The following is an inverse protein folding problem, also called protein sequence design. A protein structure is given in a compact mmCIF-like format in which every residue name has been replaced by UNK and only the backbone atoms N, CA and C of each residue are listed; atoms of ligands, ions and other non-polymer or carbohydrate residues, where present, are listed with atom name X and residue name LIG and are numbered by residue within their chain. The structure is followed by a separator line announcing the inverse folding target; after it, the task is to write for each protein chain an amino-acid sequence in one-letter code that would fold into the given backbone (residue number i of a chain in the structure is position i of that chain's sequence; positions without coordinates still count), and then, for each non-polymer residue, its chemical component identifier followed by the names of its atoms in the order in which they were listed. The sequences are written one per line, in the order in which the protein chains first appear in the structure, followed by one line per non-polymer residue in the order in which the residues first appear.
data_IF_453445948440
#
_entry.id   IF_453445948440
#
_cell.length_a   1.000
_cell.length_b   1.000
_cell.length_c   1.000
_cell.angle_alpha   90.00
_cell.angle_beta   90.00
_cell.angle_gamma   90.00
#
_symmetry.space_group_name_H-M   'P 1'
#
loop_
_entity.id
_entity.type
_entity.pdbx_description
1 polymer ?
#
# COMPACT_ATOMS: atom_id res chain seq x y z
N UNK A 1 -4.37 -15.64 10.90
CA UNK A 1 -3.28 -14.38 9.95
C UNK A 1 -4.33 -13.81 9.17
N UNK A 2 -4.05 -12.70 9.28
CA UNK A 2 -4.08 -11.56 8.68
C UNK A 2 -4.16 -11.33 7.25
N UNK A 3 -5.26 -11.68 5.88
CA UNK A 3 -4.57 -12.12 4.61
C UNK A 3 -5.11 -10.90 4.01
N UNK A 4 -4.38 -10.85 2.74
CA UNK A 4 -4.79 -9.84 1.28
C UNK A 4 -6.54 -9.68 1.96
N UNK A 5 -7.39 -10.51 2.24
CA UNK A 5 -9.10 -10.32 1.59
C UNK A 5 -9.12 -9.77 2.90
N UNK A 6 -8.90 -10.04 4.35
CA UNK A 6 -8.95 -9.08 5.54
C UNK A 6 -8.88 -7.64 5.23
N UNK A 7 -7.54 -7.01 4.26
CA UNK A 7 -6.99 -6.02 4.33
C UNK A 7 -8.10 -5.10 3.35
N UNK A 8 -8.73 -6.14 2.48
CA UNK A 8 -9.59 -5.15 1.03
C UNK A 8 -10.82 -5.14 1.91
N UNK A 9 -11.03 -6.24 3.02
CA UNK A 9 -12.32 -5.78 3.80
C UNK A 9 -12.52 -4.80 4.27
N UNK A 10 -11.70 -4.55 5.10
CA UNK A 10 -10.81 -3.47 6.04
C UNK A 10 -11.88 -2.35 5.68
N UNK A 11 -12.70 -1.66 6.79
CA UNK A 11 -13.30 0.19 6.67
C UNK A 11 -12.57 0.93 6.69
N UNK A 12 -11.87 0.60 7.35
CA UNK A 12 -10.91 2.46 6.97
C UNK A 12 -9.71 2.13 5.95
N UNK A 13 -9.22 1.20 5.51
CA UNK A 13 -8.57 1.13 4.46
C UNK A 13 -9.64 1.80 3.16
N UNK A 14 -10.81 0.66 3.24
CA UNK A 14 -11.33 1.61 1.99
C UNK A 14 -11.57 2.96 1.90
N UNK A 15 -12.12 3.31 3.58
CA UNK A 15 -12.33 5.22 3.60
C UNK A 15 -11.21 5.86 2.99
N UNK A 16 -9.97 5.15 3.26
CA UNK A 16 -8.63 5.96 2.97
C UNK A 16 -8.35 5.95 1.23
N UNK A 17 -8.76 4.34 1.04
CA UNK A 17 -8.65 4.75 -1.03
C UNK A 17 -9.46 6.04 -1.42
N UNK A 18 -10.89 5.22 -1.16
CA UNK A 18 -11.95 6.37 -1.53
C UNK A 18 -11.79 7.44 -1.49
N UNK A 19 -10.88 8.35 -0.48
CA UNK A 19 -10.54 9.87 0.12
C UNK A 19 -9.34 10.09 -1.14
N UNK A 20 -8.58 8.86 -0.92
CA UNK A 20 -7.89 9.35 -2.03
C UNK A 20 -8.13 9.68 -3.65
N UNK A 21 -8.76 8.33 -3.70
CA UNK A 21 -9.17 8.67 -5.12
C UNK A 21 -10.20 9.78 -5.75
N UNK A 22 -11.07 10.29 -4.70
CA UNK A 22 -11.42 11.51 -5.27
C UNK A 22 -10.45 13.02 -4.97
N UNK A 23 -9.43 12.72 -3.89
CA UNK A 23 -8.55 14.23 -3.98
C UNK A 23 -7.98 13.82 -5.20
N UNK A 24 -7.57 12.81 -5.67
CA UNK A 24 -6.49 12.85 -6.66
C UNK A 24 -7.35 13.51 -8.23
N UNK A 25 -8.91 12.82 -8.39
CA UNK A 25 -9.40 13.64 -9.35
C UNK A 25 -10.20 14.82 -9.08
N UNK A 26 -10.35 15.48 -7.96
CA UNK A 26 -10.37 16.44 -8.51
C UNK A 26 -9.20 17.34 -8.46
N UNK A 27 -7.99 16.75 -8.58
CA UNK A 27 -6.57 17.27 -9.04
C UNK A 27 -6.60 16.80 -10.31
N UNK A 28 -7.48 16.20 -11.07
CA UNK A 28 -7.12 15.39 -12.63
C UNK A 28 -6.44 14.94 -13.00
N UNK A 29 -5.72 13.89 -11.96
CA UNK A 29 -5.32 12.18 -12.00
C UNK A 29 -6.52 11.41 -11.75
N UNK A 30 -6.00 10.38 -13.00
CA UNK A 30 -7.34 8.90 -12.68
C UNK A 30 -5.96 8.24 -12.92
N UNK A 31 -7.27 6.87 -12.72
CA UNK A 31 -6.70 6.00 -12.41
C UNK A 31 -6.09 5.10 -11.00
N UNK A 32 -6.31 6.14 -10.03
CA UNK A 32 -5.98 5.76 -9.21
C UNK A 32 -7.03 4.49 -8.08
N UNK A 33 -7.92 3.85 -8.77
CA UNK A 33 -8.71 3.34 -8.13
C UNK A 33 -9.10 2.07 -8.01
N UNK A 34 -9.71 1.35 -7.28
CA UNK A 34 -9.08 -0.10 -7.28
C UNK A 34 -8.76 -1.20 -8.37
N UNK A 35 -9.11 -0.84 -9.67
CA UNK A 35 -8.25 -1.39 -10.95
C UNK A 35 -7.05 -0.98 -10.52
N UNK A 36 -6.32 0.44 -10.43
CA UNK A 36 -5.08 0.30 -10.45
C UNK A 36 -4.21 -0.67 -8.86
N UNK A 37 -4.88 -0.74 -7.46
CA UNK A 37 -4.51 -1.29 -6.69
C UNK A 37 -4.43 -2.08 -6.66
N UNK A 38 -5.53 -3.24 -7.61
CA UNK A 38 -5.64 -4.54 -8.14
C UNK A 38 -4.58 -4.85 -8.96
N UNK A 39 -3.97 -4.04 -9.75
CA UNK A 39 -3.18 -3.99 -10.69
C UNK A 39 -1.71 -4.27 -9.82
N UNK A 40 -1.20 -3.23 -9.08
CA UNK A 40 -0.19 -2.91 -8.43
C UNK A 40 -0.03 -4.13 -7.12
N UNK A 41 -1.03 -4.29 -6.73
CA UNK A 41 -1.46 -5.77 -5.54
C UNK A 41 -0.46 -7.03 -6.45
N UNK A 42 -1.47 -7.30 -7.67
CA UNK A 42 -0.84 -8.89 -8.49
C UNK A 42 0.36 -8.43 -8.84
N UNK A 43 0.83 -7.64 -9.48
CA UNK A 43 2.07 -7.56 -9.84
C UNK A 43 3.16 -7.84 -8.49
N UNK A 44 3.07 -6.94 -7.65
CA UNK A 44 3.91 -7.20 -6.75
C UNK A 44 4.08 -8.60 -6.06
N UNK A 45 3.03 -9.50 -5.83
CA UNK A 45 2.77 -10.61 -5.02
C UNK A 45 3.39 -11.49 -6.96
N UNK A 46 3.00 -11.34 -7.79
CA UNK A 46 3.55 -11.99 -9.02
C UNK A 46 5.27 -12.01 -8.95
N UNK A 47 5.78 -10.85 -8.91
CA UNK A 47 6.87 -10.31 -8.60
C UNK A 47 7.64 -11.85 -7.52
N UNK A 48 7.31 -11.77 -6.30
CA UNK A 48 7.96 -12.34 -5.12
C UNK A 48 8.06 -13.46 -5.78
N UNK A 49 6.52 -14.34 -5.77
CA UNK A 49 6.43 -15.34 -6.44
C UNK A 49 7.14 -16.22 -7.19
N UNK A 50 7.59 -15.71 -8.51
CA UNK A 50 8.49 -15.93 -9.35
C UNK A 50 10.00 -16.15 -9.07
N UNK A 51 10.37 -14.88 -8.08
CA UNK A 51 11.68 -15.08 -7.28
C UNK A 51 11.54 -15.98 -6.25
N UNK A 52 10.31 -17.26 -5.82
CA UNK A 52 10.19 -17.73 -5.36
C UNK A 52 10.62 -17.67 -3.71
N UNK A 53 10.22 -16.13 -3.38
CA UNK A 53 9.39 -16.09 -1.61
C UNK A 53 8.56 -17.10 -1.12
N UNK A 54 8.60 -16.87 0.36
CA UNK A 54 7.54 -17.54 1.14
C UNK A 54 6.12 -17.36 0.58
N UNK A 55 4.79 -18.46 0.71
CA UNK A 55 3.92 -17.76 0.28
C UNK A 55 3.43 -16.25 1.45
N UNK A 56 3.53 -16.51 2.73
CA UNK A 56 3.99 -15.38 3.37
C UNK A 56 4.12 -13.84 2.97
N UNK A 57 5.47 -14.44 2.38
CA UNK A 57 6.08 -12.65 2.02
C UNK A 57 5.16 -11.74 0.47
N UNK A 58 4.75 -13.21 -0.41
CA UNK A 58 3.99 -13.28 -1.33
C UNK A 58 2.63 -12.30 -0.83
N UNK A 59 2.05 -12.93 -0.08
CA UNK A 59 0.58 -12.34 0.56
C UNK A 59 1.31 -10.52 1.23
N UNK A 60 2.03 -10.35 1.69
CA UNK A 60 2.60 -9.56 2.60
C UNK A 60 3.18 -8.49 1.20
N UNK A 61 3.63 -8.56 0.59
CA UNK A 61 3.74 -7.55 -1.13
C UNK A 61 2.55 -7.70 -1.36
N UNK A 62 1.47 -8.51 -1.59
CA UNK A 62 0.15 -8.05 -2.15
C UNK A 62 -0.50 -7.10 -1.56
N UNK A 63 -0.45 -7.34 -0.20
CA UNK A 63 -1.10 -6.03 1.06
C UNK A 63 -0.62 -5.06 1.09
N UNK A 64 1.22 -4.48 0.77
CA UNK A 64 1.36 -3.55 0.62
C UNK A 64 0.78 -2.37 -0.54
N UNK A 65 1.00 -3.54 -1.67
CA UNK A 65 0.51 -3.24 -3.02
C UNK A 65 -0.71 -2.45 -2.79
N UNK A 66 -1.48 -2.96 -2.27
CA UNK A 66 -3.01 -2.85 -2.07
C UNK A 66 -3.37 -1.36 -1.54
N UNK A 67 -2.42 -1.28 -0.60
CA UNK A 67 -2.75 -0.15 0.39
C UNK A 67 -1.33 1.15 0.00
N UNK A 68 -0.49 1.00 -0.76
CA UNK A 68 0.45 1.97 -0.99
C UNK A 68 0.06 3.18 -1.33
N UNK A 69 -0.58 3.53 -1.43
CA UNK A 69 -1.16 4.74 -2.21
C UNK A 69 -2.40 5.72 -1.00
N UNK A 70 -2.28 5.08 -0.13
CA UNK A 70 -3.52 5.66 0.73
C UNK A 70 -3.50 7.02 1.91
N UNK A 71 -1.93 7.19 0.92
CA UNK A 71 -1.35 8.40 1.88
C UNK A 71 -2.21 9.71 0.68
N UNK A 72 -2.21 9.50 -0.10
CA UNK A 72 -2.82 10.39 -1.04
C UNK A 72 -4.53 10.78 -0.66
N UNK A 73 -5.07 10.17 0.52
CA UNK A 73 -5.74 10.79 0.95
C UNK A 73 -5.73 12.30 1.92
N UNK A 74 -4.82 12.54 1.84
CA UNK A 74 -4.40 13.23 3.23
C UNK A 74 -3.63 14.67 2.24
N UNK A 75 -2.38 13.84 1.01
CA UNK A 75 -2.08 14.71 0.72
C UNK A 75 -0.98 13.96 -0.26
N UNK A 76 -0.98 14.02 -1.56
CA UNK A 76 -0.24 13.70 -2.79
C UNK A 76 1.51 13.65 -2.78
N UNK A 77 1.73 15.05 -1.90
CA UNK A 77 3.21 15.30 -1.26
C UNK A 77 3.78 13.97 -0.30
N UNK A 78 3.97 13.35 -0.63
CA UNK A 78 5.29 12.34 0.96
C UNK A 78 3.97 11.73 0.78
N UNK A 79 2.95 11.15 0.10
CA UNK A 79 2.22 10.50 0.52
C UNK A 79 2.60 8.93 0.63
N UNK A 80 3.51 8.71 0.41
CA UNK A 80 4.25 6.85 0.74
C UNK A 80 4.41 7.22 2.26
N UNK A 81 5.37 8.44 2.60
CA UNK A 81 5.35 8.42 4.15
C UNK A 81 3.94 8.72 5.07
N UNK A 82 3.32 9.84 4.70
CA UNK A 82 1.78 9.75 5.58
C UNK A 82 0.81 8.61 5.50
N UNK A 83 1.12 8.25 4.12
CA UNK A 83 0.73 6.10 4.23
C UNK A 83 1.05 5.39 5.18
N UNK A 84 2.64 5.29 5.63
CA UNK A 84 2.90 4.55 6.36
C UNK A 84 2.26 5.23 7.21
N UNK A 85 2.41 6.37 8.13
CA UNK A 85 1.67 6.85 9.48
C UNK A 85 0.33 6.82 9.62
N UNK A 86 -0.60 6.94 8.62
CA UNK A 86 -1.64 6.57 8.84
C UNK A 86 -2.09 4.70 8.78
N UNK A 87 -1.52 3.90 7.93
CA UNK A 87 -1.93 2.34 7.91
C UNK A 87 -1.75 1.92 9.63
N UNK A 88 -0.28 2.58 10.23
CA UNK A 88 0.03 1.77 11.15
C UNK A 88 -0.56 1.58 12.60
N UNK A 89 -1.70 2.57 12.97
CA UNK A 89 -2.66 2.14 14.11
C UNK A 89 -3.59 1.13 13.07
N UNK A 90 -4.14 1.24 12.02
CA UNK A 90 -5.16 0.15 11.45
C UNK A 90 -4.51 -1.24 10.96
N UNK A 91 -2.79 -1.05 10.88
CA UNK A 91 -2.51 -2.85 10.50
C UNK A 91 -2.42 -3.38 12.53
N UNK A 92 -2.43 -2.37 13.20
CA UNK A 92 -1.93 -3.12 14.55
C UNK A 92 -3.48 -3.22 14.85
N UNK A 93 -4.69 -2.85 14.74
CA UNK A 93 -6.00 -2.94 14.95
C UNK A 93 -6.22 -4.49 14.47
N UNK A 94 -5.54 -4.85 13.46
CA UNK A 94 -6.30 -5.76 12.70
C UNK A 94 -5.72 -7.55 13.18
N UNK A 95 -4.82 -7.06 14.41
CA UNK A 95 -4.16 -8.15 14.80
C UNK A 95 -2.89 -8.77 14.40
N UNK A 96 -2.33 -8.30 13.21
CA UNK A 96 -0.89 -8.45 12.25
C UNK A 96 0.00 -8.43 13.16
N UNK A 97 0.90 -9.21 13.03
CA UNK A 97 2.14 -9.65 13.70
C UNK A 97 2.79 -8.43 13.20
N UNK A 98 3.30 -8.10 14.68
CA UNK A 98 4.33 -6.77 14.23
C UNK A 98 5.27 -6.64 13.51
N UNK A 99 5.74 -7.74 13.35
CA UNK A 99 7.12 -8.10 12.35
C UNK A 99 6.50 -7.96 10.48
N UNK A 100 5.02 -8.15 10.48
CA UNK A 100 4.42 -8.47 9.49
C UNK A 100 4.05 -6.59 8.79
N UNK A 101 3.44 -6.28 10.03
CA UNK A 101 3.15 -4.59 9.34
C UNK A 101 4.23 -3.76 9.67
N UNK A 102 5.46 -3.86 9.97
CA UNK A 102 6.70 -3.36 9.81
C UNK A 102 7.28 -3.58 8.32
N UNK A 103 6.85 -4.88 8.02
CA UNK A 103 7.40 -5.09 6.26
C UNK A 103 6.70 -4.25 5.73
N UNK A 104 5.06 -4.33 5.82
CA UNK A 104 4.22 -3.06 4.72
C UNK A 104 4.59 -1.74 5.32
N UNK A 105 4.63 -1.35 6.41
CA UNK A 105 4.71 0.18 6.30
C UNK A 105 6.02 0.50 5.67
N UNK A 106 7.13 -0.26 6.01
CA UNK A 106 8.80 0.20 5.55
C UNK A 106 8.48 0.14 3.92
N UNK A 107 7.48 -0.52 3.22
CA UNK A 107 7.33 -0.92 1.67
C UNK A 107 6.50 0.33 1.55
N UNK A 108 5.66 0.55 2.44
CA UNK A 108 4.56 2.16 1.39
C UNK A 108 5.36 3.46 1.78
N UNK A 109 6.18 3.27 3.44
CA UNK A 109 6.83 4.56 2.95
C UNK A 109 8.29 5.04 2.09
N UNK A 110 8.74 3.96 1.66
CA UNK A 110 9.72 3.99 0.76
C UNK A 110 9.39 3.88 -0.79
N UNK A 111 8.36 3.86 -1.12
CA UNK A 111 7.77 3.14 -2.40
C UNK A 111 8.30 3.77 -3.71
N UNK A 112 8.51 5.33 -2.89
CA UNK A 112 8.50 6.97 -3.60
C UNK A 112 10.14 6.97 -3.61
N UNK A 113 10.77 6.64 -2.54
CA UNK A 113 12.33 6.67 -2.93
C UNK A 113 13.08 6.45 -4.35
N UNK A 114 12.44 5.54 -4.44
CA UNK A 114 13.20 4.96 -6.04
C UNK A 114 13.29 6.25 -7.05
N UNK A 115 12.55 7.48 -7.00
CA UNK A 115 12.65 8.31 -7.72
C UNK A 115 13.91 9.44 -7.38
N UNK A 116 13.92 9.71 -6.15
CA UNK A 116 14.79 9.87 -5.24
C UNK A 116 16.53 9.60 -6.10
N UNK A 117 15.94 8.07 -5.58
CA UNK A 117 17.44 7.41 -5.95
C UNK A 117 17.69 8.13 -7.40
N UNK A 118 16.87 7.58 -8.13
CA UNK A 118 17.03 7.78 -9.66
C UNK A 118 17.67 9.23 -9.98
N UNK A 119 17.26 10.20 -9.06
CA UNK A 119 17.87 11.51 -8.99
C UNK A 119 19.06 12.16 -9.06
N UNK A 120 19.58 11.17 -7.78
CA UNK A 120 21.05 11.35 -7.74
C UNK A 120 22.07 10.26 -8.29
N UNK A 121 21.49 9.77 -9.41
CA UNK A 121 22.12 8.90 -10.17
C UNK A 121 22.35 9.56 -11.78
#
# INVERSE_FOLDING_TARGET
MVTLADIQKNEDIKALISAGNRYLAAMGFTEHGPRHVSYVSRTAAGILAALHFSPREVELAAIAGWVHDVGNSVNRHDHGPLGAVLLLPILRETGMAMDDVMEIITAVGNHEEQKIGRAHV
#
